data_IF_615234116521
#
_entry.id   IF_615234116521
#
_cell.length_a   1.000
_cell.length_b   1.000
_cell.length_c   1.000
_cell.angle_alpha   90.00
_cell.angle_beta   90.00
_cell.angle_gamma   90.00
#
_symmetry.space_group_name_H-M   'P 1'
#
loop_
_entity.id
_entity.type
_entity.pdbx_description
1 polymer ?
#
# COMPACT_ATOMS: atom_id res chain seq x y z
N UNK A 1 12.90 -38.76 1.27
CA UNK A 1 11.67 -38.14 0.25
C UNK A 1 10.69 -37.86 1.19
N UNK A 2 10.78 -36.02 1.38
CA UNK A 2 9.88 -35.06 2.08
C UNK A 2 8.95 -34.91 1.12
N UNK A 3 8.00 -35.78 0.76
CA UNK A 3 6.39 -34.96 -0.02
C UNK A 3 6.56 -33.73 0.65
N UNK A 4 6.45 -32.47 0.07
CA UNK A 4 5.93 -31.17 0.24
C UNK A 4 4.46 -31.62 0.14
N UNK A 5 3.68 -30.63 1.04
CA UNK A 5 2.49 -30.63 1.53
C UNK A 5 2.01 -30.32 0.73
N UNK A 6 0.83 -30.50 -0.14
CA UNK A 6 0.10 -29.70 -1.35
C UNK A 6 -0.10 -28.31 -0.24
N UNK A 7 0.06 -27.11 -0.70
CA UNK A 7 -0.23 -25.79 -0.68
C UNK A 7 -1.78 -25.22 -0.38
N UNK A 8 -2.00 -25.72 0.72
CA UNK A 8 -3.71 -25.45 0.55
C UNK A 8 -4.31 -24.18 -0.03
N UNK A 9 -4.89 -24.39 -1.37
CA UNK A 9 -5.24 -23.00 -1.85
C UNK A 9 -5.79 -22.40 -0.99
N UNK A 10 -5.73 -20.53 -0.76
CA UNK A 10 -6.76 -20.19 0.16
C UNK A 10 -8.18 -20.05 -0.71
N UNK A 11 -8.96 -20.38 0.29
CA UNK A 11 -10.33 -20.76 0.03
C UNK A 11 -10.37 -18.70 -0.66
N UNK A 12 -11.55 -18.66 -1.77
CA UNK A 12 -12.19 -17.88 -1.95
C UNK A 12 -13.08 -16.81 -1.01
N UNK A 13 -13.32 -15.36 -1.08
CA UNK A 13 -13.94 -14.70 0.62
C UNK A 13 -15.16 -15.46 0.69
N UNK A 14 -15.89 -15.76 -0.21
CA UNK A 14 -17.31 -16.26 -0.10
C UNK A 14 -17.37 -17.54 0.44
N UNK A 15 -16.41 -18.42 -0.10
CA UNK A 15 -16.21 -19.44 1.06
C UNK A 15 -15.81 -19.86 2.27
N UNK A 16 -15.01 -18.39 2.38
CA UNK A 16 -14.44 -18.22 3.56
C UNK A 16 -15.45 -18.24 4.71
N UNK A 17 -16.64 -17.33 4.27
CA UNK A 17 -17.74 -16.64 4.63
C UNK A 17 -19.30 -17.78 4.61
N UNK A 18 -18.99 -18.57 4.06
CA UNK A 18 -19.61 -19.25 4.17
C UNK A 18 -19.53 -20.84 5.18
N UNK A 19 -18.60 -20.93 5.11
CA UNK A 19 -17.79 -22.30 5.47
C UNK A 19 -17.71 -22.19 7.27
N UNK A 20 -18.30 -20.95 7.92
CA UNK A 20 -18.31 -20.95 9.36
C UNK A 20 -17.45 -22.10 9.73
N UNK A 21 -16.58 -22.55 9.41
CA UNK A 21 -15.37 -23.40 10.14
C UNK A 21 -13.92 -22.48 10.91
N UNK A 22 -14.05 -22.98 12.17
CA UNK A 22 -12.55 -22.51 12.62
C UNK A 22 -11.04 -22.42 12.03
N UNK A 23 -10.87 -21.78 11.65
CA UNK A 23 -9.41 -22.13 11.09
C UNK A 23 -8.65 -21.83 12.06
N UNK A 24 -7.70 -22.91 12.25
CA UNK A 24 -6.77 -22.17 13.39
C UNK A 24 -6.32 -23.84 14.40
N UNK A 25 -5.07 -23.89 15.05
CA UNK A 25 -5.31 -24.67 16.12
C UNK A 25 -6.02 -24.71 17.17
N UNK A 26 -6.42 -23.25 17.79
CA UNK A 26 -7.16 -22.80 18.82
C UNK A 26 -8.57 -22.03 18.48
N UNK A 27 -8.95 -22.90 17.65
CA UNK A 27 -10.70 -22.44 17.86
C UNK A 27 -11.28 -20.64 17.41
N UNK A 28 -10.14 -20.21 16.58
CA UNK A 28 -10.53 -18.64 16.34
C UNK A 28 -11.32 -18.78 14.85
N UNK A 29 -12.53 -18.74 15.37
CA UNK A 29 -13.45 -17.68 14.44
C UNK A 29 -12.89 -16.62 13.74
N UNK A 30 -13.01 -17.03 12.74
CA UNK A 30 -12.58 -15.99 11.00
C UNK A 30 -14.27 -15.03 11.35
N UNK A 31 -15.23 -15.69 11.37
CA UNK A 31 -16.26 -15.08 11.19
C UNK A 31 -16.04 -13.39 11.51
N UNK A 32 -15.60 -13.02 12.97
CA UNK A 32 -15.50 -11.63 12.79
C UNK A 32 -14.95 -11.17 12.23
N UNK A 33 -13.97 -11.20 11.55
CA UNK A 33 -12.95 -10.03 10.56
C UNK A 33 -13.35 -10.14 9.03
N UNK A 34 -14.16 -11.72 9.18
CA UNK A 34 -14.42 -11.76 7.44
C UNK A 34 -15.97 -10.37 7.66
N UNK A 35 -16.74 -11.12 8.33
CA UNK A 35 -18.17 -9.89 8.47
C UNK A 35 -17.09 -8.74 8.63
N UNK A 36 -16.22 -7.76 9.51
CA UNK A 36 -15.78 -7.14 9.42
C UNK A 36 -15.16 -6.28 7.83
N UNK A 37 -14.56 -6.71 7.19
CA UNK A 37 -14.33 -6.83 5.75
C UNK A 37 -15.20 -6.23 5.15
N UNK A 38 -16.87 -7.40 4.94
CA UNK A 38 -17.68 -6.65 4.38
C UNK A 38 -18.96 -6.25 4.81
N UNK A 39 -18.97 -5.76 5.94
CA UNK A 39 -19.65 -4.68 6.52
C UNK A 39 -18.65 -2.93 6.21
N UNK A 40 -17.21 -3.38 6.05
CA UNK A 40 -16.87 -2.10 5.77
C UNK A 40 -16.90 -1.86 4.33
N UNK A 41 -16.51 -2.91 2.97
CA UNK A 41 -17.34 -3.02 2.05
C UNK A 41 -18.66 -2.29 1.37
N UNK A 42 -19.55 -2.65 2.35
CA UNK A 42 -20.93 -2.41 1.71
C UNK A 42 -21.19 -1.30 2.26
N UNK A 43 -21.08 -0.52 3.11
CA UNK A 43 -21.48 0.83 3.75
C UNK A 43 -20.72 1.80 3.48
N UNK A 44 -19.24 1.31 3.77
CA UNK A 44 -18.35 2.67 3.53
C UNK A 44 -17.28 2.67 2.43
N UNK A 45 -17.51 1.99 1.59
CA UNK A 45 -16.46 1.78 0.31
C UNK A 45 -15.14 1.68 0.72
N UNK A 46 -14.61 1.12 1.90
CA UNK A 46 -13.29 1.29 2.57
C UNK A 46 -12.64 -0.09 2.88
N UNK A 47 -11.81 -0.80 2.54
CA UNK A 47 -10.95 -2.40 2.34
C UNK A 47 -10.07 -2.09 3.36
N UNK A 48 -10.37 -2.06 4.84
CA UNK A 48 -8.71 -2.04 5.84
C UNK A 48 -8.69 -3.92 6.29
N UNK A 49 -7.14 -3.78 5.38
CA UNK A 49 -6.32 -4.75 5.59
C UNK A 49 -5.24 -5.01 7.32
N UNK A 50 -5.33 -4.74 8.28
CA UNK A 50 -4.34 -5.00 9.10
C UNK A 50 -4.09 -5.82 10.01
N UNK A 51 -2.31 -5.88 10.19
CA UNK A 51 -2.30 -7.14 10.77
C UNK A 51 -2.36 -9.21 9.86
N UNK A 52 -1.52 -9.29 9.51
CA UNK A 52 -1.53 -10.76 8.88
C UNK A 52 -1.90 -11.88 9.79
N UNK A 53 -2.12 -11.26 11.23
CA UNK A 53 -2.36 -12.25 12.32
C UNK A 53 -4.12 -13.45 12.20
N UNK A 54 -4.18 -12.46 11.24
CA UNK A 54 -6.13 -13.15 10.79
C UNK A 54 -5.61 -14.16 9.60
N UNK A 55 -4.58 -13.79 8.94
CA UNK A 55 -4.07 -15.01 7.74
C UNK A 55 -3.39 -16.20 8.20
N UNK A 56 -2.67 -15.70 9.48
CA UNK A 56 -1.57 -16.53 9.77
C UNK A 56 -2.79 -17.75 10.56
N UNK A 57 -3.53 -17.22 10.85
CA UNK A 57 -4.51 -18.09 11.47
C UNK A 57 -5.32 -19.37 10.85
N UNK A 58 -5.19 -19.16 9.60
CA UNK A 58 -5.80 -20.23 8.12
C UNK A 58 -4.64 -21.18 8.36
N UNK A 59 -3.50 -21.41 9.13
CA UNK A 59 -2.87 -22.51 9.14
C UNK A 59 -1.41 -21.80 8.37
N UNK A 60 -1.70 -20.34 7.40
CA UNK A 60 0.22 -20.01 7.18
C UNK A 60 0.33 -19.26 8.36
N UNK A 61 1.72 -19.48 8.26
CA UNK A 61 2.83 -19.32 9.64
C UNK A 61 3.53 -17.72 9.29
N UNK A 62 2.78 -16.77 9.73
CA UNK A 62 3.70 -15.26 9.82
C UNK A 62 5.41 -15.32 8.78
N UNK A 63 5.45 -16.79 9.04
CA UNK A 63 6.92 -16.83 8.27
C UNK A 63 7.03 -17.10 6.65
N UNK A 64 5.33 -17.44 6.41
CA UNK A 64 5.61 -17.94 5.06
C UNK A 64 5.67 -16.97 4.05
N UNK A 65 6.74 -17.28 3.13
CA UNK A 65 7.27 -15.97 2.44
C UNK A 65 5.75 -15.85 0.95
N UNK A 66 5.40 -16.54 0.90
CA UNK A 66 4.19 -16.51 -0.36
C UNK A 66 2.76 -16.06 0.01
N UNK A 67 2.55 -15.81 1.71
CA UNK A 67 1.75 -14.82 2.45
C UNK A 67 1.38 -13.79 1.45
N UNK A 68 2.20 -12.78 1.28
CA UNK A 68 1.78 -11.45 0.49
C UNK A 68 0.87 -11.77 -0.87
N UNK A 69 1.63 -12.64 -1.60
CA UNK A 69 1.23 -13.02 -3.26
C UNK A 69 -0.23 -13.75 -2.34
N UNK A 70 -0.61 -14.27 -2.14
CA UNK A 70 -1.43 -15.22 -1.86
C UNK A 70 -2.57 -14.04 -1.65
N UNK A 71 -2.54 -12.71 -0.74
CA UNK A 71 -3.27 -11.73 -0.25
C UNK A 71 -3.40 -11.07 -1.58
N UNK A 72 -2.72 -11.01 -2.03
CA UNK A 72 -2.31 -9.88 -4.08
C UNK A 72 -3.35 -10.78 -4.43
N UNK A 73 -3.34 -11.86 -4.88
CA UNK A 73 -3.95 -13.00 -5.56
C UNK A 73 -5.56 -12.75 -5.12
N UNK A 74 -5.75 -12.66 -3.66
CA UNK A 74 -7.24 -12.99 -3.28
C UNK A 74 -7.43 -11.42 -3.48
N UNK A 75 -7.40 -10.35 -3.01
CA UNK A 75 -7.85 -8.84 -3.40
C UNK A 75 -8.29 -8.69 -4.81
N UNK A 76 -6.99 -8.99 -5.34
CA UNK A 76 -7.14 -9.17 -7.00
C UNK A 76 -8.54 -9.78 -7.74
N UNK A 77 -8.73 -10.46 -7.19
CA UNK A 77 -9.73 -11.72 -8.27
C UNK A 77 -11.33 -10.96 -7.36
N UNK A 78 -11.33 -10.37 -5.89
CA UNK A 78 -12.23 -9.95 -5.65
C UNK A 78 -13.30 -9.60 -6.07
N UNK A 79 -14.72 -9.78 -6.70
CA UNK A 79 -15.57 -9.01 -7.70
C UNK A 79 -16.37 -7.81 -6.48
N UNK A 80 -16.61 -7.91 -5.45
CA UNK A 80 -17.21 -7.54 -4.16
C UNK A 80 -16.01 -6.12 -4.27
N UNK A 81 -15.03 -6.14 -4.38
CA UNK A 81 -13.94 -4.93 -4.08
C UNK A 81 -13.88 -4.06 -5.46
N UNK A 82 -14.94 -4.35 -6.25
CA UNK A 82 -15.08 -3.07 -7.22
C UNK A 82 -15.72 -1.74 -6.70
N UNK A 83 -16.46 -1.99 -5.51
CA UNK A 83 -17.05 -0.49 -5.10
C UNK A 83 -16.38 -0.30 -4.15
N UNK A 84 -15.42 -0.34 -3.41
CA UNK A 84 -14.19 0.26 -2.87
C UNK A 84 -13.56 1.59 -3.40
N UNK A 85 -13.34 2.82 -2.73
CA UNK A 85 -12.58 4.08 -3.03
C UNK A 85 -11.11 3.96 -2.02
N UNK A 86 -11.67 3.31 -1.05
CA UNK A 86 -10.22 3.43 0.04
C UNK A 86 -9.60 1.96 0.43
N UNK A 87 -8.29 1.21 0.10
CA UNK A 87 -7.71 0.44 0.17
C UNK A 87 -6.63 0.37 0.93
N UNK A 88 -6.79 0.32 2.69
CA UNK A 88 -6.06 0.15 3.19
C UNK A 88 -5.01 -1.57 3.63
N UNK A 89 -3.79 -1.96 3.24
CA UNK A 89 -3.14 -2.53 3.50
C UNK A 89 -1.69 -2.34 4.53
N UNK A 90 -1.69 -2.62 5.37
CA UNK A 90 -0.99 -2.54 6.49
C UNK A 90 -0.34 -3.48 7.52
N UNK A 91 0.89 -3.76 7.58
CA UNK A 91 1.81 -4.95 8.36
C UNK A 91 1.71 -6.01 8.02
N UNK A 92 1.48 -6.59 6.24
CA UNK A 92 1.10 -7.73 5.50
C UNK A 92 2.43 -8.20 4.64
N UNK A 93 3.70 -7.68 5.56
CA UNK A 93 4.44 -7.84 4.52
C UNK A 93 4.40 -7.57 2.85
N UNK A 94 3.47 -6.99 2.88
CA UNK A 94 3.35 -6.71 0.79
C UNK A 94 4.84 -6.22 0.32
N UNK A 95 5.04 -6.63 -0.30
CA UNK A 95 6.54 -6.84 -0.98
C UNK A 95 5.78 -6.49 -2.67
N UNK A 96 7.11 -5.99 -3.27
CA UNK A 96 6.75 -5.87 -4.55
C UNK A 96 6.22 -6.80 -5.91
N UNK A 97 6.38 -8.08 -5.07
CA UNK A 97 5.97 -9.16 -6.10
C UNK A 97 4.04 -9.48 -6.06
N UNK A 98 3.77 -8.87 -4.91
CA UNK A 98 2.50 -9.01 -4.24
C UNK A 98 1.63 -7.78 -4.81
N UNK A 99 2.07 -6.05 -5.09
CA UNK A 99 1.47 -5.29 -5.60
C UNK A 99 1.85 -5.63 -7.06
N UNK A 100 2.81 -6.06 -7.86
CA UNK A 100 2.63 -6.35 -9.18
C UNK A 100 1.29 -7.07 -9.94
N UNK A 101 0.95 -7.85 -8.65
CA UNK A 101 -0.19 -8.49 -8.83
C UNK A 101 -1.57 -7.76 -8.44
N UNK A 102 -1.56 -6.95 -7.28
CA UNK A 102 -2.54 -6.52 -6.83
C UNK A 102 -3.01 -5.27 -8.25
N UNK A 103 -1.65 -4.50 -8.89
CA UNK A 103 -2.17 -3.93 -9.75
C UNK A 103 -2.30 -4.11 -11.51
N UNK A 104 -2.43 -5.54 -11.14
CA UNK A 104 -3.23 -6.07 -12.43
C UNK A 104 -4.20 -6.28 -12.17
N UNK A 105 -5.43 -6.25 -11.10
CA UNK A 105 -6.25 -6.06 -10.64
C UNK A 105 -7.58 -5.63 -11.69
N UNK A 106 -8.22 -6.39 -12.69
CA UNK A 106 -9.32 -5.20 -12.96
C UNK A 106 -10.64 -4.83 -12.67
N UNK A 107 -10.36 -4.81 -11.73
CA UNK A 107 -11.37 -4.55 -10.30
C UNK A 107 -11.16 -3.89 -9.57
N UNK A 108 -10.06 -3.20 -9.08
CA UNK A 108 -9.89 -2.36 -8.12
C UNK A 108 -9.64 -0.65 -8.50
N UNK A 109 -10.65 -0.64 -9.91
CA UNK A 109 -10.26 0.83 -10.27
C UNK A 109 -10.49 2.03 -10.17
N UNK A 110 -11.16 2.28 -8.63
CA UNK A 110 -11.90 3.51 -8.26
C UNK A 110 -11.01 3.83 -6.49
N UNK A 111 -9.87 3.32 -6.63
CA UNK A 111 -9.33 3.59 -5.49
C UNK A 111 -8.77 5.37 -5.62
N UNK A 112 -8.90 6.03 -4.58
CA UNK A 112 -9.05 7.36 -4.08
C UNK A 112 -7.95 7.51 -2.74
N UNK A 113 -7.97 6.42 -2.12
CA UNK A 113 -7.21 6.67 -0.80
C UNK A 113 -6.23 5.49 -0.86
N UNK A 114 -5.31 5.40 -0.60
CA UNK A 114 -4.12 4.35 -0.86
C UNK A 114 -3.82 4.27 0.37
N UNK A 115 -3.51 3.21 1.35
CA UNK A 115 -2.38 3.18 2.47
C UNK A 115 -1.75 1.76 2.01
N UNK A 116 -0.68 2.01 2.35
CA UNK A 116 0.27 0.55 1.90
C UNK A 116 1.42 0.98 3.05
N UNK A 117 1.32 1.63 4.25
CA UNK A 117 2.35 1.69 5.11
C UNK A 117 2.79 0.40 5.83
N UNK A 118 3.58 0.44 6.59
CA UNK A 118 4.53 -0.83 7.26
C UNK A 118 4.51 -2.29 6.06
N UNK A 119 5.17 -1.56 5.43
CA UNK A 119 5.18 -3.29 4.17
C UNK A 119 6.67 -3.10 4.37
N UNK A 120 6.82 -4.10 2.52
CA UNK A 120 8.37 -4.27 2.36
C UNK A 120 8.71 -3.92 0.85
N UNK A 121 7.93 -2.98 0.63
CA UNK A 121 7.85 -1.97 -0.73
C UNK A 121 8.73 -1.96 -1.40
N UNK A 122 9.97 -1.56 -0.54
CA UNK A 122 11.28 -0.76 -1.02
C UNK A 122 10.97 0.03 -2.18
N UNK A 123 11.97 0.03 -3.37
CA UNK A 123 12.17 1.21 -4.23
C UNK A 123 11.45 0.62 -5.59
N UNK A 124 11.45 -1.02 -5.34
CA UNK A 124 10.76 -1.76 -6.89
C UNK A 124 9.30 -1.36 -6.43
N UNK A 125 9.17 -1.50 -5.24
CA UNK A 125 7.55 -1.58 -5.54
C UNK A 125 6.87 0.23 -5.27
N UNK A 126 7.55 1.21 -4.83
CA UNK A 126 7.55 2.25 -4.95
C UNK A 126 7.19 2.63 -6.54
N UNK A 127 8.53 2.01 -7.23
CA UNK A 127 7.98 2.76 -8.73
C UNK A 127 6.89 1.57 -9.71
N UNK A 128 6.54 0.65 -9.00
CA UNK A 128 5.45 -0.21 -9.40
C UNK A 128 3.92 1.12 -8.89
N UNK A 129 3.52 1.28 -7.71
CA UNK A 129 2.85 2.61 -7.27
C UNK A 129 3.15 3.61 -8.30
N UNK A 130 3.71 4.22 -8.96
CA UNK A 130 4.10 5.07 -9.73
C UNK A 130 3.97 5.11 -11.43
N UNK A 131 3.70 3.54 -11.54
CA UNK A 131 3.54 3.52 -12.59
C UNK A 131 2.10 2.71 -12.92
N UNK A 132 1.33 2.37 -11.80
CA UNK A 132 0.17 1.30 -11.89
C UNK A 132 -0.77 2.62 -12.74
N UNK A 133 -1.93 2.06 -13.69
CA UNK A 133 -2.69 3.03 -14.03
C UNK A 133 -3.71 2.79 -13.00
N UNK A 134 -3.84 2.04 -12.21
CA UNK A 134 -4.90 1.44 -11.22
C UNK A 134 -4.77 2.66 -9.96
N UNK A 135 -3.62 3.49 -10.45
CA UNK A 135 -3.92 4.53 -8.57
C UNK A 135 -3.78 6.21 -9.67
N UNK A 136 -4.36 6.36 -10.87
CA UNK A 136 -4.58 7.57 -11.58
C UNK A 136 -6.08 8.53 -10.93
N UNK A 137 -6.15 8.09 -10.00
CA UNK A 137 -7.65 8.68 -9.11
C UNK A 137 -7.21 8.72 -7.98
N UNK A 138 -5.95 8.25 -7.73
CA UNK A 138 -5.72 8.67 -5.93
C UNK A 138 -5.26 9.81 -5.44
N UNK A 139 -5.88 10.34 -4.41
CA UNK A 139 -5.52 11.59 -3.95
C UNK A 139 -4.87 11.30 -2.57
N UNK A 140 -5.09 10.45 -1.95
CA UNK A 140 -4.37 10.65 -0.96
C UNK A 140 -3.48 9.44 -0.64
N UNK A 141 -1.95 8.96 -1.07
CA UNK A 141 -1.22 8.11 -0.41
C UNK A 141 -0.13 8.22 0.66
N UNK A 142 -0.64 6.89 0.98
CA UNK A 142 0.50 6.27 2.61
C UNK A 142 1.21 5.60 1.93
N UNK A 143 2.52 6.11 1.91
CA UNK A 143 3.91 4.81 2.29
C UNK A 143 4.60 4.50 3.28
N UNK A 144 3.90 5.07 4.60
CA UNK A 144 5.12 5.19 5.56
C UNK A 144 5.78 3.73 6.07
N UNK A 145 7.07 3.63 5.89
CA UNK A 145 7.46 2.43 7.05
C UNK A 145 7.77 1.28 5.40
N UNK A 146 8.19 1.68 4.58
CA UNK A 146 8.38 0.80 3.34
C UNK A 146 9.46 0.55 2.64
N UNK A 147 10.93 1.00 3.53
CA UNK A 147 12.21 1.12 3.36
C UNK A 147 12.46 2.08 2.16
N UNK A 148 11.62 2.86 1.51
CA UNK A 148 11.97 3.31 -0.01
C UNK A 148 12.89 4.37 0.09
N UNK A 149 13.65 4.45 -0.95
CA UNK A 149 14.91 4.74 -0.69
C UNK A 149 15.26 6.03 -2.08
N UNK A 150 15.97 6.74 -2.28
CA UNK A 150 15.98 7.96 -3.13
C UNK A 150 15.56 7.57 -4.99
N UNK A 151 15.55 6.29 -5.05
CA UNK A 151 15.17 5.90 -6.20
C UNK A 151 13.78 5.37 -6.29
N UNK A 152 13.34 4.98 -5.51
CA UNK A 152 11.68 4.80 -5.71
C UNK A 152 11.20 6.30 -5.36
N UNK A 153 11.50 7.15 -4.35
CA UNK A 153 10.87 8.02 -4.47
C UNK A 153 11.58 9.34 -6.07
N UNK A 154 12.43 9.25 -6.10
CA UNK A 154 12.25 9.65 -7.55
C UNK A 154 11.18 9.15 -8.77
N UNK A 155 10.84 7.58 -8.70
CA UNK A 155 10.19 7.00 -9.65
C UNK A 155 8.86 8.05 -9.18
N UNK A 156 8.48 8.22 -7.73
CA UNK A 156 6.83 8.00 -7.35
C UNK A 156 6.89 10.06 -7.98
N UNK A 157 8.49 10.71 -8.02
CA UNK A 157 8.00 12.39 -8.22
C UNK A 157 8.03 12.54 -9.43
N UNK A 158 8.75 11.25 -10.81
CA UNK A 158 8.22 11.86 -11.72
C UNK A 158 7.21 11.06 -12.42
N UNK A 159 6.65 10.51 -11.84
CA UNK A 159 4.93 9.57 -11.92
C UNK A 159 4.22 10.34 -12.62
N UNK A 160 3.51 9.71 -13.62
CA UNK A 160 2.47 10.46 -14.70
C UNK A 160 1.36 9.78 -14.44
N UNK A 161 1.12 8.77 -13.60
CA UNK A 161 -0.26 8.38 -12.85
C UNK A 161 -0.74 9.41 -11.96
N UNK A 162 0.72 9.21 -10.65
CA UNK A 162 -0.24 10.01 -9.43
C UNK A 162 -0.19 11.51 -9.26
N UNK A 163 -0.85 12.03 -10.93
CA UNK A 163 -1.26 13.69 -10.68
C UNK A 163 -1.99 14.16 -9.77
N UNK A 164 -2.96 13.52 -9.38
CA UNK A 164 -4.17 13.85 -8.89
C UNK A 164 -3.56 13.59 -7.25
N UNK A 165 -2.30 13.33 -6.92
CA UNK A 165 -2.00 13.37 -5.35
C UNK A 165 -1.92 14.41 -4.63
N UNK A 166 -2.69 15.15 -3.99
CA UNK A 166 -2.76 16.06 -3.06
C UNK A 166 -2.09 15.46 -1.42
N UNK A 167 -2.14 14.51 -1.09
CA UNK A 167 -1.87 14.15 -0.01
C UNK A 167 -0.58 13.09 -0.15
N UNK A 168 0.78 13.07 0.17
CA UNK A 168 1.93 12.17 0.44
C UNK A 168 1.99 11.91 1.61
N UNK A 169 1.89 10.92 2.38
CA UNK A 169 3.08 10.49 3.28
C UNK A 169 4.23 9.28 3.00
N UNK A 170 5.36 9.51 3.56
CA UNK A 170 6.01 8.80 3.50
C UNK A 170 7.07 8.89 4.50
N UNK A 171 6.44 8.95 5.53
CA UNK A 171 7.47 8.95 7.17
C UNK A 171 7.99 7.37 7.30
N UNK A 172 9.30 7.55 8.06
CA UNK A 172 9.94 6.68 7.87
C UNK A 172 10.67 5.47 6.99
N UNK A 173 11.04 6.83 5.64
CA UNK A 173 11.39 5.90 5.01
C UNK A 173 13.12 5.79 4.65
N UNK A 174 13.77 5.67 3.65
CA UNK A 174 14.80 6.01 3.23
C UNK A 174 15.28 7.17 2.15
N UNK A 175 14.05 8.10 2.16
CA UNK A 175 14.45 9.44 1.07
C UNK A 175 15.44 9.85 0.81
N UNK A 176 15.86 10.52 1.38
CA UNK A 176 17.46 10.91 1.79
C UNK A 176 17.12 12.25 1.13
N UNK A 177 18.05 13.17 0.65
CA UNK A 177 18.41 14.53 0.16
C UNK A 177 18.04 14.35 -1.29
N UNK A 178 18.97 13.44 -1.85
CA UNK A 178 17.87 13.15 -3.38
C UNK A 178 16.96 12.95 -3.86
N UNK A 179 16.30 12.15 -2.34
CA UNK A 179 14.90 11.99 -3.39
C UNK A 179 13.76 12.99 -2.31
N UNK A 180 14.36 13.54 -1.58
CA UNK A 180 13.57 15.40 -1.02
C UNK A 180 13.87 15.71 -2.62
N UNK A 181 15.07 16.59 -2.99
CA UNK A 181 15.31 17.30 -4.13
C UNK A 181 14.46 16.60 -5.36
N UNK A 182 14.48 15.08 -5.83
CA UNK A 182 13.50 14.84 -6.77
C UNK A 182 12.12 15.38 -6.04
N UNK A 183 11.37 14.99 -5.32
CA UNK A 183 10.05 15.98 -4.83
C UNK A 183 10.16 17.46 -5.33
N UNK A 184 10.63 17.82 -4.77
CA UNK A 184 11.05 19.56 -4.55
C UNK A 184 11.07 19.98 -6.27
N UNK A 185 11.40 19.42 -7.19
CA UNK A 185 11.45 19.83 -8.48
C UNK A 185 10.14 18.92 -9.35
N UNK A 186 9.64 18.10 -9.14
CA UNK A 186 8.29 17.15 -9.69
C UNK A 186 7.24 18.20 -10.12
N UNK A 187 7.37 17.83 -11.45
CA UNK A 187 6.82 18.39 -12.58
C UNK A 187 4.99 17.88 -12.18
N UNK A 188 4.99 16.57 -11.62
CA UNK A 188 3.94 15.57 -11.97
C UNK A 188 2.85 15.80 -10.22
N UNK A 189 3.79 16.25 -9.46
CA UNK A 189 2.88 16.20 -7.68
C UNK A 189 2.57 17.50 -7.20
N UNK A 190 2.36 18.27 -8.71
CA UNK A 190 2.43 20.06 -8.29
C UNK A 190 0.98 19.65 -7.26
N UNK A 191 0.13 19.28 -7.30
CA UNK A 191 -1.18 19.38 -6.50
C UNK A 191 -1.55 18.70 -5.08
N UNK A 192 -0.11 18.51 -5.05
CA UNK A 192 0.11 18.43 -3.34
C UNK A 192 0.25 19.60 -2.31
N UNK A 193 -1.01 19.54 -1.55
CA UNK A 193 -1.58 20.12 -0.20
C UNK A 193 -0.36 19.93 1.19
N UNK A 194 -0.33 18.47 1.42
CA UNK A 194 0.29 17.96 2.36
C UNK A 194 1.51 16.52 2.14
N UNK A 195 2.91 17.16 2.50
CA UNK A 195 3.95 16.46 2.50
C UNK A 195 4.38 15.81 3.72
N UNK A 196 4.75 14.64 4.11
CA UNK A 196 4.77 14.12 5.59
C UNK A 196 6.55 13.60 5.01
N UNK A 197 7.75 13.46 5.37
CA UNK A 197 9.04 13.16 5.18
C UNK A 197 9.52 13.24 6.45
N UNK A 198 8.54 12.79 7.91
CA UNK A 198 9.69 12.41 8.63
C UNK A 198 10.27 11.06 8.80
N UNK A 199 11.37 11.24 9.18
CA UNK A 199 11.97 9.71 9.54
C UNK A 199 12.95 9.67 7.94
N UNK A 200 13.02 10.34 7.14
CA UNK A 200 13.64 10.34 6.34
C UNK A 200 15.10 10.35 6.01
N UNK A 201 15.89 10.90 6.89
CA UNK A 201 17.23 11.10 6.73
C UNK A 201 17.61 12.16 5.51
N UNK A 202 16.15 13.35 5.73
CA UNK A 202 16.79 14.50 4.70
C UNK A 202 17.65 15.50 5.24
N UNK A 203 18.74 15.57 5.31
CA UNK A 203 20.17 16.10 6.05
C UNK A 203 20.36 17.63 5.93
N UNK A 204 20.25 17.63 4.86
CA UNK A 204 20.93 18.76 4.07
C UNK A 204 19.81 20.48 4.17
N UNK A 205 20.36 21.17 4.55
CA UNK A 205 19.08 22.69 4.28
C UNK A 205 19.17 22.38 2.79
N UNK A 206 19.75 22.56 2.03
CA UNK A 206 19.65 22.57 0.88
C UNK A 206 18.31 21.65 0.02
N UNK A 207 18.31 20.63 0.72
CA UNK A 207 17.29 19.66 0.38
C UNK A 207 15.83 19.91 0.72
N UNK A 208 16.25 20.52 2.09
CA UNK A 208 14.63 21.11 2.80
C UNK A 208 14.38 22.28 2.44
N UNK A 209 15.37 23.42 2.17
CA UNK A 209 14.90 24.90 1.36
C UNK A 209 14.60 24.05 -0.08
N UNK A 210 14.92 23.55 -1.09
CA UNK A 210 14.45 23.09 -2.00
C UNK A 210 13.07 22.75 -1.99
N UNK A 211 12.37 22.37 -0.75
CA UNK A 211 10.89 21.42 -0.60
C UNK A 211 10.12 22.84 -0.14
N UNK A 212 10.89 23.61 0.58
CA UNK A 212 10.08 24.88 1.35
C UNK A 212 9.53 25.92 0.55
N UNK A 213 10.62 26.16 -0.89
CA UNK A 213 10.58 26.94 -1.61
C UNK A 213 10.55 26.73 -3.02
N UNK A 214 9.40 25.21 -3.22
CA UNK A 214 9.32 24.85 -4.46
C UNK A 214 8.99 25.39 -5.04
N UNK A 215 9.39 25.86 -6.41
CA UNK A 215 9.04 26.41 -7.31
C UNK A 215 7.23 25.42 -8.32
N UNK A 216 7.46 24.20 -7.94
CA UNK A 216 6.90 23.37 -8.28
C UNK A 216 5.68 22.99 -7.46
N UNK A 217 6.01 22.86 -6.02
CA UNK A 217 4.82 22.56 -5.25
C UNK A 217 3.67 23.68 -5.21
N UNK A 218 3.70 24.10 -6.04
CA UNK A 218 2.44 25.96 -5.47
C UNK A 218 1.66 25.96 -4.63
N UNK A 219 0.91 24.28 -4.36
CA UNK A 219 -0.45 24.02 -3.86
C UNK A 219 -0.22 23.69 -2.21
N UNK A 220 1.65 23.41 -1.90
CA UNK A 220 1.91 22.60 -0.70
C UNK A 220 1.42 23.66 0.37
N UNK A 221 0.74 23.63 1.36
CA UNK A 221 0.52 24.42 2.34
C UNK A 221 1.02 23.46 3.43
N UNK A 222 1.23 22.36 3.66
CA UNK A 222 1.99 21.74 5.06
C UNK A 222 3.24 21.18 4.99
N UNK A 223 4.25 21.21 5.15
CA UNK A 223 5.35 20.29 4.71
C UNK A 223 5.54 19.84 6.35
N UNK A 224 6.04 18.54 6.16
CA UNK A 224 6.68 17.79 7.84
C UNK A 224 8.37 17.19 7.33
N UNK A 225 9.65 17.98 7.45
CA UNK A 225 10.56 17.14 7.22
C UNK A 225 11.54 17.62 8.09
N UNK A 226 11.11 16.21 9.38
CA UNK A 226 12.28 16.43 10.52
C UNK A 226 12.50 14.96 10.61
#
# INVERSE_FOLDING_TARGET
MNMASPSKKLKNWEELINDGQNYGDEGQDFSPFEKAVFESIKDKKVLKIQDSFVFVKTGHNAEDPDHPIQLASMLAAFEPLKVITSLIITHNRFNAEALKILVASPILNNIDYLHLGSNELGDEGAKIVAEAPLFTKVHTLNLECNGIGPEGTKALATSKTLTEVTLLSMVDNRVGDEGALAIAQSDNLKNLTYLHLGGNRVKSEEAKQALRESPKLTQLKTLKVF
#
